data_IF_013795224551
#
_entry.id   IF_013795224551
#
_cell.length_a   1.000
_cell.length_b   1.000
_cell.length_c   1.000
_cell.angle_alpha   90.00
_cell.angle_beta   90.00
_cell.angle_gamma   90.00
#
_symmetry.space_group_name_H-M   'P 1'
#
loop_
_entity.id
_entity.type
_entity.pdbx_description
1 polymer ?
#
# COMPACT_ATOMS: atom_id res chain seq x y z
N UNK A 1 -9.49 -3.98 -8.27
CA UNK A 1 -9.48 -5.37 -8.75
C UNK A 1 -10.20 -6.43 -7.45
N UNK A 2 -10.80 -7.58 -7.42
CA UNK A 2 -11.84 -7.60 -6.58
C UNK A 2 -11.07 -9.69 -6.64
N UNK A 3 -11.06 -9.47 -5.31
CA UNK A 3 -10.73 -11.37 -5.19
C UNK A 3 -11.85 -11.73 -4.05
N UNK A 4 -12.53 -12.75 -4.73
CA UNK A 4 -13.88 -12.94 -4.04
C UNK A 4 -14.53 -12.04 -4.14
N UNK A 5 -15.66 -11.79 -3.05
CA UNK A 5 -16.37 -10.75 -2.90
C UNK A 5 -15.58 -9.16 -2.01
N UNK A 6 -14.49 -9.58 -1.96
CA UNK A 6 -13.74 -8.23 -1.77
C UNK A 6 -13.07 -7.81 -2.41
N UNK A 7 -13.02 -6.32 -2.71
CA UNK A 7 -12.41 -5.40 -3.31
C UNK A 7 -10.80 -5.04 -2.81
N UNK A 8 -10.18 -4.57 -3.84
CA UNK A 8 -8.81 -4.42 -3.57
C UNK A 8 -8.37 -3.45 -4.27
N UNK A 9 -7.87 -2.26 -3.91
CA UNK A 9 -7.06 -1.15 -5.02
C UNK A 9 -5.69 -1.15 -4.51
N UNK A 10 -4.99 -0.72 -5.00
CA UNK A 10 -3.48 -0.44 -4.94
C UNK A 10 -3.60 1.07 -5.46
N UNK A 11 -2.85 2.03 -4.64
CA UNK A 11 -2.31 3.23 -5.44
C UNK A 11 -1.38 3.56 -4.75
N UNK A 12 -0.59 4.03 -6.33
CA UNK A 12 1.30 4.50 -5.85
C UNK A 12 1.41 5.62 -6.21
N UNK A 13 1.94 6.64 -5.31
CA UNK A 13 1.84 8.05 -5.52
C UNK A 13 3.10 8.52 -5.48
N UNK A 14 3.71 9.51 -6.11
CA UNK A 14 4.76 10.28 -5.84
C UNK A 14 4.28 11.64 -5.77
N UNK A 15 3.89 12.08 -4.03
CA UNK A 15 3.69 13.73 -3.53
C UNK A 15 4.84 14.18 -3.67
N UNK A 16 4.61 15.94 -3.94
CA UNK A 16 5.02 16.61 -4.17
C UNK A 16 6.73 16.81 -2.92
N UNK A 17 7.47 16.89 -3.60
CA UNK A 17 9.11 17.52 -2.86
C UNK A 17 9.15 18.87 -2.29
N UNK A 18 9.96 18.45 -1.30
CA UNK A 18 10.45 19.57 -0.46
C UNK A 18 11.16 19.84 0.92
N UNK A 19 11.71 20.37 1.52
CA UNK A 19 11.97 20.69 2.92
C UNK A 19 11.62 21.69 3.45
N UNK A 20 10.86 22.77 2.89
CA UNK A 20 10.79 24.25 3.38
C UNK A 20 9.83 23.89 4.15
N UNK A 21 9.31 24.63 4.93
CA UNK A 21 8.22 24.78 5.75
C UNK A 21 7.48 25.10 4.84
N UNK A 22 6.05 24.60 5.13
CA UNK A 22 4.93 24.45 4.18
C UNK A 22 4.88 23.45 3.16
N UNK A 23 5.88 22.90 2.79
CA UNK A 23 6.23 22.11 1.77
C UNK A 23 5.33 20.85 1.96
N UNK A 24 5.09 20.62 3.18
CA UNK A 24 4.07 19.28 3.79
C UNK A 24 2.50 20.07 3.54
N UNK A 25 2.15 20.96 3.18
CA UNK A 25 0.78 21.20 3.35
C UNK A 25 0.50 21.40 1.48
N UNK A 26 1.73 20.85 1.09
CA UNK A 26 1.41 21.29 -0.74
C UNK A 26 1.28 19.25 -0.78
N UNK A 27 1.53 18.37 -0.41
CA UNK A 27 1.71 16.90 0.27
C UNK A 27 0.65 16.58 0.59
N UNK A 28 -0.03 17.10 1.95
CA UNK A 28 -1.39 17.26 1.87
C UNK A 28 -2.66 17.48 0.96
N UNK A 29 -2.29 18.48 0.38
CA UNK A 29 -3.36 18.89 -0.85
C UNK A 29 -3.28 17.90 -1.85
N UNK A 30 -1.95 17.38 -2.39
CA UNK A 30 -1.90 15.73 -3.50
C UNK A 30 -2.98 14.83 -2.78
N UNK A 31 -2.41 14.62 -1.63
CA UNK A 31 -3.02 13.56 -0.92
C UNK A 31 -4.33 13.34 -1.44
N UNK A 32 -5.40 14.83 -0.48
CA UNK A 32 -6.85 14.87 -1.00
C UNK A 32 -7.39 15.40 -2.27
N UNK A 33 -6.28 15.94 -3.48
CA UNK A 33 -6.73 15.68 -4.96
C UNK A 33 -6.76 14.18 -5.36
N UNK A 34 -5.84 13.47 -5.07
CA UNK A 34 -5.96 11.98 -5.46
C UNK A 34 -6.95 11.12 -4.89
N UNK A 35 -7.11 11.39 -3.65
CA UNK A 35 -8.41 11.07 -2.76
C UNK A 35 -9.63 11.18 -3.45
N UNK A 36 -9.73 12.39 -4.18
CA UNK A 36 -11.44 12.81 -4.67
C UNK A 36 -11.13 12.86 -6.16
N UNK A 37 -10.11 13.31 -6.76
CA UNK A 37 -10.24 12.97 -8.76
C UNK A 37 -9.59 11.60 -8.98
N UNK A 38 -9.12 10.69 -8.35
CA UNK A 38 -8.92 9.43 -9.06
C UNK A 38 -10.43 8.60 -8.97
N UNK A 39 -10.24 8.21 -10.03
CA UNK A 39 -11.83 7.48 -10.77
C UNK A 39 -11.36 6.16 -11.56
N UNK A 40 -11.88 4.69 -10.91
CA UNK A 40 -11.71 3.89 -11.46
C UNK A 40 -12.34 3.44 -12.95
N UNK A 41 -12.01 2.94 -14.29
CA UNK A 41 -12.96 3.45 -15.46
C UNK A 41 -13.69 1.99 -14.98
N UNK A 42 -14.95 1.50 -15.02
CA UNK A 42 -15.72 0.80 -15.24
C UNK A 42 -15.77 -0.06 -16.82
N UNK A 43 -15.30 -1.18 -16.61
CA UNK A 43 -15.16 -2.05 -17.68
C UNK A 43 -15.78 -2.85 -18.20
N UNK A 44 -16.52 -3.54 -17.06
CA UNK A 44 -17.70 -4.29 -16.99
C UNK A 44 -18.99 -4.31 -16.57
N UNK A 45 -20.01 -3.91 -17.35
CA UNK A 45 -21.42 -3.78 -16.89
C UNK A 45 -21.84 -4.47 -16.56
N UNK A 46 -21.36 -5.83 -15.63
CA UNK A 46 -21.65 -7.08 -14.85
C UNK A 46 -23.26 -6.82 -14.03
N UNK A 47 -24.05 -7.22 -14.46
CA UNK A 47 -25.41 -6.92 -13.98
C UNK A 47 -25.48 -7.58 -12.46
N UNK A 48 -25.29 -6.72 -11.52
CA UNK A 48 -25.65 -7.46 -10.17
C UNK A 48 -24.26 -7.14 -9.21
N UNK A 49 -22.84 -6.30 -9.83
CA UNK A 49 -22.10 -6.31 -8.98
C UNK A 49 -21.58 -4.39 -8.78
N UNK A 50 -21.59 -4.29 -8.44
CA UNK A 50 -21.50 -2.43 -8.06
C UNK A 50 -19.66 -2.23 -7.83
N UNK A 51 -19.00 -2.76 -9.06
CA UNK A 51 -17.66 -1.63 -8.92
C UNK A 51 -16.96 -0.61 -8.59
N UNK A 52 -16.48 -0.69 -7.79
CA UNK A 52 -16.08 1.08 -6.36
C UNK A 52 -15.65 1.50 -7.79
N UNK A 53 -15.60 2.74 -7.71
CA UNK A 53 -15.53 4.08 -8.73
C UNK A 53 -14.45 4.80 -7.61
N UNK A 54 -14.23 4.84 -6.83
CA UNK A 54 -12.98 5.90 -6.31
C UNK A 54 -12.25 4.38 -5.04
N UNK A 55 -11.38 5.19 -4.50
CA UNK A 55 -9.89 4.70 -3.91
C UNK A 55 -10.92 3.88 -2.78
N UNK A 56 -11.48 4.97 -1.91
CA UNK A 56 -12.47 4.58 -0.68
C UNK A 56 -13.06 3.65 -0.72
N UNK A 57 -13.86 3.83 -1.98
CA UNK A 57 -15.03 2.91 -2.98
C UNK A 57 -14.62 1.38 -2.08
N UNK A 58 -13.37 1.19 -1.84
CA UNK A 58 -12.91 -0.46 -2.13
C UNK A 58 -12.79 -0.67 -0.78
N UNK A 59 -13.18 -2.43 -0.42
CA UNK A 59 -13.39 -2.51 1.21
C UNK A 59 -11.43 -2.48 1.70
N UNK A 60 -10.52 -3.09 0.71
CA UNK A 60 -9.34 -3.17 1.23
C UNK A 60 -7.91 -2.21 -0.15
N UNK A 61 -7.95 -1.01 0.84
CA UNK A 61 -6.65 -0.22 0.11
C UNK A 61 -5.56 -0.26 0.89
N UNK A 62 -4.08 -0.51 -0.26
CA UNK A 62 -2.94 -0.26 -0.10
C UNK A 62 -2.46 0.95 -0.47
N UNK A 63 -2.09 2.21 0.41
CA UNK A 63 -1.70 2.98 -0.46
C UNK A 63 0.33 3.40 -0.07
N UNK A 64 0.92 3.65 -1.15
CA UNK A 64 2.15 3.14 -1.13
C UNK A 64 3.23 4.02 -2.54
N UNK A 65 4.12 4.57 -1.89
CA UNK A 65 5.19 5.07 -2.85
C UNK A 65 6.32 5.81 -2.03
N UNK A 66 6.87 7.51 -3.05
CA UNK A 66 7.65 8.17 -2.54
C UNK A 66 6.43 9.31 -1.50
N UNK A 67 6.35 8.97 -0.92
CA UNK A 67 5.08 10.35 0.09
C UNK A 67 5.72 11.92 0.39
N UNK A 68 7.16 11.99 0.11
CA UNK A 68 8.14 12.91 0.53
C UNK A 68 8.19 13.41 2.09
N UNK A 69 7.22 13.69 2.61
CA UNK A 69 6.99 13.37 3.74
C UNK A 69 8.44 13.60 4.64
N UNK A 70 8.63 14.93 5.10
CA UNK A 70 10.42 14.91 5.60
C UNK A 70 10.10 14.79 7.66
N UNK A 71 11.55 15.09 8.04
CA UNK A 71 11.25 15.17 9.28
C UNK A 71 11.68 16.68 9.98
N UNK A 72 11.14 17.28 10.74
CA UNK A 72 11.15 18.09 11.50
C UNK A 72 12.39 18.86 12.07
N UNK A 73 13.32 18.26 11.74
CA UNK A 73 14.49 18.22 12.44
C UNK A 73 15.60 19.42 11.34
N UNK A 74 16.86 19.53 12.61
CA UNK A 74 17.48 19.99 12.17
C UNK A 74 18.71 18.80 11.05
N UNK A 75 19.82 19.08 10.16
CA UNK A 75 20.49 17.78 10.08
C UNK A 75 21.22 17.56 10.75
N UNK A 76 21.75 18.45 11.89
CA UNK A 76 22.43 17.48 12.83
C UNK A 76 21.85 16.79 13.91
N UNK A 77 20.61 17.57 14.26
CA UNK A 77 19.85 16.82 14.84
C UNK A 77 19.54 15.45 14.59
N UNK A 78 18.78 15.30 13.72
CA UNK A 78 18.69 14.24 12.97
C UNK A 78 19.45 13.09 12.68
N UNK A 79 20.98 14.03 12.26
CA UNK A 79 22.00 12.93 12.26
C UNK A 79 22.71 11.88 13.72
N UNK A 80 22.59 13.02 14.55
CA UNK A 80 22.20 12.27 16.28
C UNK A 80 21.72 11.19 16.78
N UNK A 81 20.19 11.47 16.58
CA UNK A 81 19.11 10.25 16.41
C UNK A 81 19.19 9.33 15.49
N UNK A 82 19.54 9.04 14.10
CA UNK A 82 20.14 8.08 13.36
C UNK A 82 21.36 7.28 13.96
N UNK A 83 22.41 8.35 14.49
CA UNK A 83 23.86 7.40 14.30
C UNK A 83 23.19 6.75 15.98
N UNK A 84 22.52 7.28 16.92
CA UNK A 84 22.18 6.19 18.13
C UNK A 84 20.85 4.96 17.62
N UNK A 85 20.38 5.27 16.49
CA UNK A 85 19.64 4.26 15.98
C UNK A 85 18.02 4.45 17.00
N UNK A 86 18.12 5.95 17.22
CA UNK A 86 16.61 6.23 18.32
C UNK A 86 15.80 6.64 17.24
N UNK A 87 14.78 5.26 16.89
CA UNK A 87 13.97 5.54 15.34
C UNK A 87 12.93 6.36 16.14
N UNK A 88 12.25 5.91 17.45
CA UNK A 88 10.73 6.16 18.04
C UNK A 88 10.86 7.76 17.95
N UNK A 89 12.60 8.77 18.50
CA UNK A 89 12.06 10.15 18.81
C UNK A 89 12.40 10.65 18.01
N UNK A 90 12.87 9.97 16.55
CA UNK A 90 13.54 10.39 15.38
C UNK A 90 11.37 10.64 14.49
N UNK A 91 10.74 9.82 14.38
CA UNK A 91 9.58 9.26 14.39
C UNK A 91 8.45 10.29 14.90
N UNK A 92 8.84 10.48 16.17
CA UNK A 92 7.93 11.88 16.75
C UNK A 92 8.17 13.04 16.03
N UNK A 93 9.10 13.12 15.25
CA UNK A 93 9.33 14.39 14.58
C UNK A 93 8.75 14.70 12.90
N UNK A 94 8.36 13.28 12.66
CA UNK A 94 7.93 12.68 11.56
C UNK A 94 6.86 13.77 10.83
N UNK A 95 6.85 13.90 9.59
CA UNK A 95 5.76 14.98 9.21
C UNK A 95 4.76 14.44 8.83
N UNK A 96 4.74 12.87 8.11
CA UNK A 96 3.55 12.36 7.69
C UNK A 96 2.90 11.84 9.02
N UNK A 97 3.68 11.45 10.26
CA UNK A 97 3.02 11.10 12.08
C UNK A 97 2.04 11.93 12.11
N UNK A 98 2.79 13.73 12.03
CA UNK A 98 2.24 15.01 12.82
C UNK A 98 1.11 15.10 11.99
N UNK A 99 0.94 14.87 10.85
CA UNK A 99 -0.55 15.50 9.94
C UNK A 99 -1.45 14.36 9.83
N UNK A 100 -1.26 13.47 9.95
CA UNK A 100 -2.03 12.36 10.14
C UNK A 100 -2.88 12.60 11.75
N UNK A 101 -2.22 13.47 12.77
CA UNK A 101 -2.96 13.78 14.04
C UNK A 101 -3.55 14.81 13.71
N UNK A 102 -3.30 15.87 12.73
CA UNK A 102 -4.09 16.66 11.64
C UNK A 102 -4.71 16.30 10.79
N UNK A 103 -5.77 15.06 10.75
CA UNK A 103 -6.41 15.12 9.82
C UNK A 103 -6.28 14.25 8.44
N UNK A 104 -5.03 14.45 8.03
CA UNK A 104 -4.25 13.99 6.62
C UNK A 104 -4.69 12.56 7.19
N UNK A 105 -5.30 11.75 5.67
CA UNK A 105 -4.98 10.22 5.71
C UNK A 105 -5.73 9.32 7.16
N UNK A 106 -6.92 10.12 7.58
CA UNK A 106 -8.13 10.01 8.55
C UNK A 106 -8.72 8.28 8.36
N UNK A 107 -8.59 7.52 9.08
CA UNK A 107 -9.17 6.13 9.49
C UNK A 107 -7.91 4.85 8.72
N UNK A 108 -6.59 5.57 8.02
CA UNK A 108 -5.52 4.86 7.69
C UNK A 108 -4.78 4.50 8.35
N UNK A 109 -4.05 3.12 8.11
CA UNK A 109 -2.65 2.69 9.24
C UNK A 109 -1.66 3.03 8.83
N UNK A 110 -0.59 2.68 9.15
CA UNK A 110 0.76 2.73 9.11
C UNK A 110 0.95 1.75 9.97
N UNK A 111 2.42 0.58 9.97
CA UNK A 111 3.12 -0.11 10.81
C UNK A 111 4.19 0.62 11.50
N UNK A 112 4.49 -0.09 12.52
CA UNK A 112 5.72 0.98 13.31
C UNK A 112 6.98 0.55 12.58
N UNK A 113 7.92 1.83 12.16
CA UNK A 113 9.02 1.85 11.72
C UNK A 113 9.83 1.25 12.30
N UNK A 114 11.14 0.50 12.29
CA UNK A 114 11.88 -0.12 12.72
C UNK A 114 13.18 -0.07 12.41
N UNK A 115 13.12 0.90 10.73
CA UNK A 115 14.42 0.77 10.03
C UNK A 115 14.83 2.25 9.57
N UNK A 116 16.25 2.50 9.64
CA UNK A 116 16.62 3.66 9.25
C UNK A 116 15.72 4.83 8.07
N UNK A 117 15.86 5.97 8.33
CA UNK A 117 15.26 6.65 6.95
C UNK A 117 16.15 6.74 5.46
N UNK A 118 15.06 6.32 4.64
CA UNK A 118 15.10 5.73 3.24
C UNK A 118 15.69 6.94 2.33
N UNK A 119 15.64 8.05 2.92
CA UNK A 119 16.00 9.19 1.97
C UNK A 119 17.45 10.24 2.49
N UNK A 120 18.12 10.78 2.43
CA UNK A 120 18.77 10.67 0.29
C UNK A 120 20.23 10.38 0.75
N UNK A 121 20.37 8.88 0.11
CA UNK A 121 22.04 8.30 0.55
C UNK A 121 22.79 9.03 -0.89
N UNK A 122 23.69 8.99 -0.38
CA UNK A 122 24.84 9.18 -1.61
C UNK A 122 25.05 8.15 -2.80
N UNK A 123 25.45 8.37 -4.20
CA UNK A 123 25.22 7.10 -4.82
C UNK A 123 26.72 5.92 -4.51
N UNK A 124 25.74 4.89 -4.59
CA UNK A 124 26.58 3.17 -4.64
C UNK A 124 27.17 3.16 -3.00
N UNK A 125 26.08 4.30 -1.83
CA UNK A 125 26.83 4.05 -0.59
C UNK A 125 26.08 4.03 0.33
N UNK A 126 25.93 3.91 1.52
CA UNK A 126 25.16 3.96 2.74
C UNK A 126 25.30 4.94 3.25
N UNK A 127 26.42 6.13 3.38
CA UNK A 127 26.34 7.73 3.41
C UNK A 127 25.18 8.20 3.24
N UNK A 128 24.31 9.16 3.92
CA UNK A 128 23.01 9.78 3.66
C UNK A 128 24.09 11.35 2.92
N UNK A 129 23.25 11.72 1.81
CA UNK A 129 23.97 12.90 1.05
C UNK A 129 24.28 14.34 1.10
N UNK A 130 25.90 14.71 1.44
CA UNK A 130 26.15 15.65 2.32
C UNK A 130 27.14 15.45 3.47
N UNK A 131 27.48 14.22 3.54
CA UNK A 131 28.26 13.88 4.71
C UNK A 131 29.74 14.57 4.41
N UNK A 132 29.79 14.67 3.21
CA UNK A 132 31.41 15.02 2.79
C UNK A 132 31.21 16.13 2.56
N UNK A 133 32.42 16.99 2.88
CA UNK A 133 32.97 18.33 3.67
C UNK A 133 32.55 19.53 2.51
N UNK A 134 32.07 19.46 1.40
CA UNK A 134 31.14 19.91 0.16
C UNK A 134 29.85 20.35 0.76
N UNK A 135 29.09 21.40 1.66
CA UNK A 135 27.92 21.21 1.88
C UNK A 135 27.05 22.14 1.05
N UNK A 136 27.34 21.77 -0.38
CA UNK A 136 26.32 22.10 -1.23
C UNK A 136 25.52 20.90 -1.80
N UNK A 137 24.35 20.84 -1.26
CA UNK A 137 23.29 19.45 -1.72
C UNK A 137 23.03 18.99 -0.47
N UNK A 138 23.29 19.31 0.75
CA UNK A 138 22.79 18.69 1.94
C UNK A 138 21.44 18.59 2.29
N UNK A 139 21.00 17.31 2.36
CA UNK A 139 19.56 17.19 2.60
C UNK A 139 19.17 16.36 4.00
N UNK A 140 18.44 16.52 4.60
CA UNK A 140 18.47 15.88 5.91
C UNK A 140 17.83 14.17 5.73
N UNK A 141 17.91 13.47 6.51
CA UNK A 141 17.58 11.80 6.24
C UNK A 141 16.12 12.07 6.63
N UNK A 142 15.63 11.53 6.13
CA UNK A 142 13.98 11.22 5.99
C UNK A 142 13.27 9.79 6.08
N UNK A 143 12.04 9.64 5.87
CA UNK A 143 11.44 8.41 5.67
C UNK A 143 10.11 8.45 4.54
N UNK A 144 10.74 9.25 3.17
CA UNK A 144 10.06 9.67 2.51
C UNK A 144 9.03 8.55 1.80
N UNK A 145 9.67 7.00 1.69
CA UNK A 145 8.89 5.84 0.94
C UNK A 145 8.04 5.41 2.37
N UNK A 146 6.42 5.12 2.15
CA UNK A 146 5.90 4.82 2.81
C UNK A 146 4.93 3.92 2.88
N UNK A 147 3.94 3.10 3.43
CA UNK A 147 3.41 1.75 2.98
C UNK A 147 2.07 2.21 3.84
N UNK A 148 1.35 2.38 3.59
CA UNK A 148 -0.02 2.46 4.50
C UNK A 148 -1.78 1.57 4.40
N UNK A 149 -2.52 1.43 4.29
CA UNK A 149 -3.49 0.80 4.47
C UNK A 149 -4.89 1.37 5.22
N UNK A 150 -6.17 0.71 4.45
CA UNK A 150 -7.04 1.12 4.91
C UNK A 150 -8.88 0.00 4.34
N UNK A 151 -9.46 0.17 5.57
CA UNK A 151 -10.42 -0.64 5.91
C UNK A 151 -10.19 -2.15 6.57
N UNK A 152 -11.28 -3.11 7.18
CA UNK A 152 -11.03 -4.14 8.02
C UNK A 152 -10.19 -5.11 7.15
N UNK A 153 -9.85 -6.07 8.52
CA UNK A 153 -9.35 -7.41 8.20
C UNK A 153 -7.95 -7.15 7.59
N UNK A 154 -7.06 -6.30 7.82
CA UNK A 154 -5.58 -5.69 7.22
C UNK A 154 -4.76 -6.29 8.27
N UNK A 155 -3.89 -7.24 8.03
CA UNK A 155 -2.92 -7.20 9.11
C UNK A 155 -1.63 -7.16 8.88
N UNK A 156 -0.98 -6.50 8.08
CA UNK A 156 0.65 -5.80 7.83
C UNK A 156 1.59 -7.13 9.38
N UNK A 157 2.06 -8.00 8.58
CA UNK A 157 3.18 -9.32 9.04
C UNK A 157 4.63 -8.04 9.06
N UNK A 158 4.59 -7.60 8.35
CA UNK A 158 6.76 -7.37 7.91
C UNK A 158 5.98 -5.81 7.52
N UNK A 159 6.78 -4.68 7.78
CA UNK A 159 7.55 -3.54 7.58
C UNK A 159 9.21 -3.08 7.36
N UNK A 160 9.53 -3.10 6.33
CA UNK A 160 11.27 -3.41 6.45
C UNK A 160 11.28 -2.48 4.91
N UNK A 161 12.99 -1.94 4.75
CA UNK A 161 13.82 -1.26 4.29
C UNK A 161 14.51 -2.37 3.58
N UNK A 162 14.79 -2.57 2.43
CA UNK A 162 15.76 -3.37 1.57
C UNK A 162 17.11 -2.40 1.49
N UNK A 163 18.77 -3.02 1.44
CA UNK A 163 19.73 -2.54 0.97
C UNK A 163 20.31 -2.50 -0.39
N UNK A 164 19.23 -1.88 -1.12
CA UNK A 164 19.66 -2.12 -2.36
C UNK A 164 20.32 -0.23 -2.73
N UNK A 165 21.47 -0.28 -3.44
CA UNK A 165 22.12 0.87 -3.79
C UNK A 165 22.12 1.66 -4.89
N UNK A 166 21.36 1.40 -5.76
CA UNK A 166 20.69 2.06 -7.08
C UNK A 166 20.26 3.06 -6.93
N UNK A 167 20.21 3.31 -6.15
CA UNK A 167 18.86 5.10 -6.02
C UNK A 167 19.62 5.57 -4.69
N UNK A 168 19.68 6.66 -4.75
CA UNK A 168 19.45 7.60 -3.40
C UNK A 168 18.31 7.33 -2.57
N UNK A 169 17.39 6.71 -2.93
CA UNK A 169 16.68 6.19 -1.89
C UNK A 169 16.52 4.46 -1.85
N UNK A 170 16.74 3.93 -0.67
CA UNK A 170 16.44 2.45 -0.12
C UNK A 170 14.76 1.55 -0.28
N UNK A 171 14.64 0.91 -1.21
CA UNK A 171 13.60 -0.10 -1.19
C UNK A 171 12.53 -0.24 0.14
N UNK A 172 11.47 -0.13 0.26
CA UNK A 172 10.30 -0.05 1.33
C UNK A 172 9.89 -1.83 0.93
N UNK A 173 9.24 -2.36 1.84
CA UNK A 173 8.64 -3.33 1.55
C UNK A 173 7.36 -3.73 2.71
N UNK A 174 6.44 -4.15 2.35
CA UNK A 174 5.40 -5.14 3.61
C UNK A 174 4.96 -5.53 2.95
N UNK A 175 5.03 -6.68 4.11
CA UNK A 175 3.65 -8.08 3.58
C UNK A 175 2.68 -7.87 4.91
N UNK A 176 1.49 -8.31 4.18
CA UNK A 176 0.03 -8.32 4.61
C UNK A 176 -0.54 -9.61 4.21
N UNK A 177 -1.13 -9.97 5.77
CA UNK A 177 -2.35 -11.20 5.61
C UNK A 177 -3.62 -9.90 5.44
N UNK A 178 -4.44 -10.35 4.53
CA UNK A 178 -5.99 -9.69 3.76
C UNK A 178 -7.22 -11.02 4.57
N UNK A 179 -8.28 -10.49 4.71
CA UNK A 179 -9.39 -11.08 4.58
C UNK A 179 -10.13 -10.82 3.69
N UNK A 180 -10.74 -11.94 3.12
CA UNK A 180 -11.35 -11.70 2.00
C UNK A 180 -12.73 -12.59 2.25
N UNK A 181 -14.12 -12.30 1.83
CA UNK A 181 -15.11 -12.74 1.53
C UNK A 181 -15.56 -13.75 0.87
N UNK A 182 -15.99 -14.73 1.09
CA UNK A 182 -15.71 -16.12 -0.54
C UNK A 182 -17.74 -16.06 0.29
N UNK A 183 -18.23 -16.67 -1.24
CA UNK A 183 -19.61 -17.15 -0.99
C UNK A 183 -19.46 -18.41 -1.03
N UNK A 184 -20.41 -19.00 0.37
CA UNK A 184 -20.53 -20.15 0.34
C UNK A 184 -21.58 -20.77 -0.59
N UNK A 185 -21.57 -21.49 -1.77
CA UNK A 185 -23.03 -21.87 -2.52
C UNK A 185 -23.40 -23.21 -1.95
N UNK A 186 -23.82 -23.47 -0.76
CA UNK A 186 -24.64 -24.14 -0.35
C UNK A 186 -25.69 -24.31 -1.19
N UNK A 187 -25.50 -26.07 -1.63
CA UNK A 187 -26.24 -26.49 -2.65
C UNK A 187 -28.04 -26.48 -2.30
N UNK A 188 -28.39 -25.63 -3.22
CA UNK A 188 -29.84 -25.19 -3.09
C UNK A 188 -30.24 -26.34 -4.37
N UNK A 189 -30.40 -27.60 -3.70
CA UNK A 189 -31.33 -28.34 -4.07
C UNK A 189 -32.31 -28.88 -3.20
N UNK A 190 -33.37 -28.36 -2.79
CA UNK A 190 -34.69 -28.44 -2.40
C UNK A 190 -35.44 -28.65 -4.33
N UNK A 191 -34.98 -29.79 -4.42
CA UNK A 191 -35.75 -30.35 -5.57
C UNK A 191 -37.45 -30.37 -4.85
N UNK A 192 -37.95 -29.36 -5.41
CA UNK A 192 -39.58 -28.96 -5.52
C UNK A 192 -39.91 -31.11 -5.88
N UNK A 193 -41.35 -31.44 -5.20
CA UNK A 193 -41.48 -32.89 -5.70
C UNK A 193 -41.90 -32.27 -7.19
N UNK A 194 -41.52 -33.48 -7.97
CA UNK A 194 -42.23 -33.67 -9.26
C UNK A 194 -41.98 -35.21 -9.32
N UNK A 195 -43.05 -35.92 -9.35
CA UNK A 195 -43.20 -37.09 -9.60
C UNK A 195 -43.49 -37.10 -11.26
N UNK A 196 -41.97 -37.36 -11.82
CA UNK A 196 -42.11 -37.68 -13.20
C UNK A 196 -42.02 -39.68 -13.62
N UNK A 197 -42.68 -40.42 -14.17
CA UNK A 197 -42.39 -41.83 -13.79
C UNK A 197 -41.31 -42.15 -15.11
N UNK A 198 -41.21 -43.46 -15.25
CA UNK A 198 -40.39 -44.15 -16.25
C UNK A 198 -39.93 -43.56 -17.09
N UNK A 199 -38.42 -43.71 -17.87
CA UNK A 199 -37.89 -44.84 -18.75
C UNK A 199 -36.56 -44.37 -19.24
N UNK A 200 -35.74 -45.54 -19.16
CA UNK A 200 -34.47 -45.87 -19.27
C UNK A 200 -33.69 -45.57 -20.76
N UNK A 201 -32.78 -44.47 -20.44
CA UNK A 201 -32.31 -44.48 -22.18
C UNK A 201 -30.78 -43.81 -22.01
N UNK A 202 -29.73 -45.07 -21.85
CA UNK A 202 -28.02 -45.48 -21.92
C UNK A 202 -28.09 -44.60 -23.28
N UNK A 203 -26.97 -43.78 -23.53
CA UNK A 203 -26.02 -43.97 -24.77
C UNK A 203 -24.73 -44.51 -24.32
N UNK A 204 -24.72 -45.69 -24.82
CA UNK A 204 -23.36 -46.30 -24.92
C UNK A 204 -22.13 -45.52 -25.53
N UNK A 205 -21.15 -45.05 -25.70
CA UNK A 205 -20.22 -44.94 -26.49
C UNK A 205 -18.80 -45.00 -25.75
N UNK A 206 -17.83 -45.96 -26.76
CA UNK A 206 -17.07 -46.34 -26.60
C UNK A 206 -15.38 -45.66 -27.00
N UNK A 207 -14.81 -46.49 -25.54
CA UNK A 207 -13.12 -45.69 -25.22
C UNK A 207 -12.55 -46.49 -26.37
N UNK A 208 -11.92 -46.14 -27.36
CA UNK A 208 -10.84 -46.74 -28.10
C UNK A 208 -9.68 -46.02 -27.45
N UNK A 209 -9.08 -47.04 -27.19
CA UNK A 209 -6.86 -46.85 -26.51
C UNK A 209 -6.48 -47.04 -28.03
N UNK A 210 -5.57 -45.75 -28.37
CA UNK A 210 -4.21 -46.72 -29.11
C UNK A 210 -3.15 -45.74 -28.37
N UNK A 211 -2.37 -47.19 -28.04
CA UNK A 211 -0.67 -47.25 -27.97
C UNK A 211 -0.28 -47.25 -29.69
N UNK A 212 0.67 -46.64 -29.30
CA UNK A 212 2.30 -47.21 -30.04
C UNK A 212 3.28 -46.31 -28.99
#
# INVERSE_FOLDING_TARGET
>A
MTLHQTSLCFACSHLASGEKEGDELRRNSDVVEILRNTHFRRLCKTSGRRTPARILDHDRVIWLGDLNYRIGLSYSETKKLVQANDWDALFEKDQLRIEREGGVFIGWNEGKIFFAPTYKYSWNSDSYAGESKKKKKRRTPAWCDRILWYGEGIEQLSYIRRESKFSDHRPVCAVFIVEVAVLHTKNIVKAANMKVGAEELLPRCSLQRQEF
#
